data_IF_519152636522
#
_entry.id   IF_519152636522
#
_cell.length_a   1.000
_cell.length_b   1.000
_cell.length_c   1.000
_cell.angle_alpha   90.00
_cell.angle_beta   90.00
_cell.angle_gamma   90.00
#
_symmetry.space_group_name_H-M   'P 1'
#
loop_
_entity.id
_entity.type
_entity.pdbx_description
1 polymer ?
#
# COMPACT_ATOMS: atom_id res chain seq x y z
N UNK A 1 -11.21 14.52 8.00
CA UNK A 1 -10.92 13.96 6.93
C UNK A 1 -10.32 14.94 5.59
N UNK A 2 -9.19 15.01 4.89
CA UNK A 2 -8.47 15.78 4.04
C UNK A 2 -9.67 16.17 2.96
N UNK A 3 -9.10 17.08 2.57
CA UNK A 3 -9.66 17.78 0.90
C UNK A 3 -9.05 17.59 -0.15
N UNK A 4 -9.11 17.28 -1.46
CA UNK A 4 -8.13 17.04 -2.09
C UNK A 4 -7.22 17.73 -2.37
N UNK A 5 -7.35 18.96 -1.97
CA UNK A 5 -6.42 19.98 -1.82
C UNK A 5 -5.26 19.66 -0.44
N UNK A 6 -5.56 19.12 0.23
CA UNK A 6 -5.13 19.22 1.46
C UNK A 6 -4.18 17.47 1.34
N UNK A 7 -4.89 16.95 0.58
CA UNK A 7 -4.22 15.33 0.17
C UNK A 7 -3.09 15.80 -1.33
N UNK A 8 -3.33 16.73 -1.74
CA UNK A 8 -2.22 16.88 -2.83
C UNK A 8 -1.00 17.65 -2.16
N UNK A 9 -1.55 18.63 -1.21
CA UNK A 9 -0.08 19.10 -0.37
C UNK A 9 0.52 17.95 0.07
N UNK A 10 0.29 17.20 0.58
CA UNK A 10 0.64 16.15 1.83
C UNK A 10 1.40 15.36 0.97
N UNK A 11 1.44 15.15 -0.42
CA UNK A 11 2.82 14.67 -1.57
C UNK A 11 3.57 15.14 -1.52
N UNK A 12 3.05 17.28 -1.73
CA UNK A 12 4.29 17.74 -2.17
C UNK A 12 5.65 17.83 -0.98
N UNK A 13 4.66 17.52 0.14
CA UNK A 13 6.00 17.62 1.56
C UNK A 13 6.86 16.57 1.67
N UNK A 14 6.07 15.10 0.73
CA UNK A 14 7.05 14.05 0.60
C UNK A 14 9.01 14.69 0.15
N UNK A 15 9.36 13.86 0.18
CA UNK A 15 11.00 14.11 -0.51
C UNK A 15 10.93 13.58 -1.49
N UNK A 16 11.13 13.81 -2.91
CA UNK A 16 11.35 13.13 -4.07
C UNK A 16 11.93 11.89 -4.32
N UNK A 17 11.30 11.01 -4.56
CA UNK A 17 12.03 9.23 -4.81
C UNK A 17 11.21 8.81 -5.64
N UNK A 18 10.84 9.72 -6.79
CA UNK A 18 10.25 8.45 -7.71
C UNK A 18 10.72 9.01 -9.30
N UNK A 19 10.97 7.84 -9.77
CA UNK A 19 11.48 7.80 -11.27
C UNK A 19 11.18 7.60 -12.26
N UNK A 20 11.13 8.11 -13.35
CA UNK A 20 10.08 7.81 -14.56
C UNK A 20 11.55 8.14 -15.97
N UNK A 21 11.21 7.32 -16.70
CA UNK A 21 12.33 7.73 -17.81
C UNK A 21 13.65 7.91 -17.36
N UNK A 22 14.05 7.54 -16.61
CA UNK A 22 15.70 7.82 -16.01
C UNK A 22 15.74 9.44 -15.41
N UNK A 23 14.74 9.49 -15.09
CA UNK A 23 15.12 11.00 -13.98
C UNK A 23 14.04 10.94 -12.92
N UNK A 24 14.59 11.78 -12.04
CA UNK A 24 13.68 11.85 -10.62
C UNK A 24 12.46 13.22 -11.19
N UNK A 25 11.24 12.45 -10.88
CA UNK A 25 10.26 13.17 -10.56
C UNK A 25 9.70 14.41 -9.06
N UNK A 26 10.31 15.32 -9.37
CA UNK A 26 10.31 16.03 -8.55
C UNK A 26 8.72 16.80 -7.76
N UNK A 27 8.15 16.46 -7.98
CA UNK A 27 6.37 16.65 -8.01
C UNK A 27 5.31 16.23 -8.50
N UNK A 28 5.20 14.70 -8.43
CA UNK A 28 4.75 13.92 -8.46
C UNK A 28 2.92 14.33 -8.18
N UNK A 29 2.48 15.40 -8.17
CA UNK A 29 0.96 16.05 -8.64
C UNK A 29 1.29 17.24 -9.82
N UNK A 30 1.66 17.46 -9.77
CA UNK A 30 2.47 17.91 -11.80
C UNK A 30 2.69 17.34 -12.69
N UNK A 31 4.10 16.46 -12.18
CA UNK A 31 4.73 15.68 -13.43
C UNK A 31 3.23 14.88 -14.58
N UNK A 32 4.04 15.12 -15.86
CA UNK A 32 3.05 14.26 -16.72
C UNK A 32 2.79 12.89 -16.33
N UNK A 33 3.83 12.09 -15.88
CA UNK A 33 3.70 10.86 -16.17
C UNK A 33 3.20 10.44 -14.89
N UNK A 34 2.64 11.16 -13.79
CA UNK A 34 2.24 10.54 -12.40
C UNK A 34 0.71 11.72 -12.08
N UNK A 35 0.64 12.85 -12.14
CA UNK A 35 -0.43 13.88 -12.39
C UNK A 35 -1.70 12.66 -12.46
N UNK A 36 -1.96 12.60 -13.53
CA UNK A 36 -3.55 11.86 -13.39
C UNK A 36 -3.35 11.08 -12.96
N UNK A 37 -2.86 10.10 -12.30
CA UNK A 37 -2.72 9.50 -10.79
C UNK A 37 -3.02 10.19 -9.52
N UNK A 38 -2.32 11.02 -9.33
CA UNK A 38 -2.81 11.66 -8.59
C UNK A 38 -4.24 12.08 -8.34
N UNK A 39 -4.35 13.09 -9.58
CA UNK A 39 -5.54 13.58 -9.82
C UNK A 39 -6.78 12.40 -9.46
N UNK A 40 -6.86 11.08 -10.35
CA UNK A 40 -7.86 9.76 -9.61
C UNK A 40 -7.89 10.29 -8.42
N UNK A 41 -6.85 10.12 -7.28
CA UNK A 41 -6.70 9.97 -5.94
C UNK A 41 -7.57 10.73 -5.17
N UNK A 42 -7.27 12.02 -5.09
CA UNK A 42 -7.75 13.29 -5.10
C UNK A 42 -9.67 13.09 -5.13
N UNK A 43 -9.82 12.95 -6.44
CA UNK A 43 -11.23 12.57 -6.64
C UNK A 43 -11.98 11.85 -5.32
N UNK A 44 -11.70 10.89 -4.94
CA UNK A 44 -12.02 9.84 -3.79
C UNK A 44 -11.95 10.72 -2.42
N UNK A 45 -11.33 11.45 -2.08
CA UNK A 45 -11.23 13.11 -1.03
C UNK A 45 -12.44 13.50 -1.49
N UNK A 46 -12.62 13.86 -2.91
CA UNK A 46 -13.69 14.75 -2.67
C UNK A 46 -14.99 13.97 -2.89
N UNK A 47 -14.97 12.65 -3.05
CA UNK A 47 -16.33 11.74 -3.11
C UNK A 47 -16.76 11.85 -1.95
N UNK A 48 -15.56 11.44 -0.82
CA UNK A 48 -15.55 11.38 0.67
C UNK A 48 -16.39 12.30 1.46
N UNK A 49 -16.59 14.08 0.82
CA UNK A 49 -16.98 14.82 1.68
C UNK A 49 -18.03 15.21 0.71
N UNK A 50 -18.74 14.28 -0.59
CA UNK A 50 -19.61 14.54 -1.33
C UNK A 50 -20.98 14.49 -0.64
N UNK A 51 -21.97 15.14 -0.95
CA UNK A 51 -23.63 14.86 -0.30
C UNK A 51 -23.89 13.30 -0.81
N UNK A 52 -23.80 13.31 -2.21
CA UNK A 52 -23.93 12.12 -2.90
C UNK A 52 -23.11 11.18 -2.85
N UNK A 53 -21.59 11.03 -2.43
CA UNK A 53 -21.20 10.17 -2.51
C UNK A 53 -20.74 9.73 -0.84
N UNK A 54 -20.60 10.56 -0.23
CA UNK A 54 -20.08 10.59 1.63
C UNK A 54 -20.15 9.11 2.00
N UNK A 55 -21.71 9.01 2.04
CA UNK A 55 -21.93 7.96 2.89
C UNK A 55 -21.24 6.35 2.42
N UNK A 56 -20.61 6.45 1.01
CA UNK A 56 -19.88 5.13 0.28
C UNK A 56 -18.85 5.17 0.31
N UNK A 57 -17.91 6.59 0.33
CA UNK A 57 -16.53 7.12 0.55
C UNK A 57 -16.26 7.04 1.95
N UNK A 58 -16.53 6.89 2.75
CA UNK A 58 -16.35 7.40 4.17
C UNK A 58 -17.48 6.54 5.60
N UNK A 59 -17.12 6.28 6.52
CA UNK A 59 -18.16 5.38 7.76
C UNK A 59 -17.37 5.97 8.80
N UNK A 60 -17.85 5.87 9.52
CA UNK A 60 -17.93 6.32 11.18
C UNK A 60 -16.78 5.01 11.81
N UNK A 61 -15.81 5.49 12.33
CA UNK A 61 -14.89 4.47 12.59
C UNK A 61 -15.19 4.02 14.27
N UNK A 62 -14.91 2.41 14.16
CA UNK A 62 -15.64 1.65 15.74
C UNK A 62 -14.16 2.03 16.51
N UNK A 63 -12.69 2.64 16.05
CA UNK A 63 -11.40 2.68 16.80
C UNK A 63 -11.59 4.16 17.32
N UNK A 64 -12.38 5.69 16.95
CA UNK A 64 -11.93 6.56 17.02
C UNK A 64 -13.35 7.05 16.96
N UNK A 65 -14.59 6.60 16.95
CA UNK A 65 -16.02 7.08 16.59
C UNK A 65 -15.76 8.42 16.03
N UNK A 66 -14.86 8.74 14.93
CA UNK A 66 -14.67 9.93 13.93
C UNK A 66 -15.13 9.63 12.57
N UNK A 67 -15.68 10.00 11.46
CA UNK A 67 -16.01 10.15 10.26
C UNK A 67 -14.54 9.89 9.04
N UNK A 68 -14.12 8.70 8.95
CA UNK A 68 -13.24 8.19 8.25
C UNK A 68 -13.29 7.90 6.72
N UNK A 69 -11.81 7.56 5.86
CA UNK A 69 -12.33 7.37 4.82
C UNK A 69 -12.37 5.80 4.57
N UNK A 70 -13.19 5.42 3.91
CA UNK A 70 -13.58 4.15 3.90
C UNK A 70 -12.51 3.05 4.03
N UNK A 71 -11.55 3.57 3.24
CA UNK A 71 -10.36 3.09 2.63
C UNK A 71 -9.34 2.53 4.10
N UNK A 72 -9.65 3.44 4.89
CA UNK A 72 -9.14 2.79 6.21
C UNK A 72 -9.79 2.42 7.54
N UNK A 73 -11.06 1.65 7.24
CA UNK A 73 -11.37 0.65 7.80
C UNK A 73 -11.02 -0.45 8.03
N UNK A 74 -12.14 -0.96 9.23
CA UNK A 74 -11.57 -2.69 9.16
C UNK A 74 -13.12 -2.93 8.62
N UNK A 75 -13.02 -4.16 8.07
CA UNK A 75 -13.94 -4.98 7.67
C UNK A 75 -14.84 -5.70 9.33
N UNK A 76 -16.07 -5.40 9.58
CA UNK A 76 -17.00 -6.01 10.62
C UNK A 76 -17.83 -6.63 10.20
N UNK A 77 -18.56 -6.43 9.22
CA UNK A 77 -19.45 -7.36 8.95
C UNK A 77 -19.78 -7.43 7.28
N UNK A 78 -20.36 -8.61 6.98
CA UNK A 78 -20.65 -8.51 5.57
C UNK A 78 -21.05 -7.67 5.02
N UNK A 79 -21.73 -5.95 5.30
CA UNK A 79 -22.57 -5.14 4.57
C UNK A 79 -20.68 -4.38 4.49
N UNK A 80 -20.04 -4.57 5.10
CA UNK A 80 -18.49 -3.53 5.22
C UNK A 80 -17.44 -4.02 3.94
N UNK A 81 -18.15 -5.30 3.38
CA UNK A 81 -17.27 -5.47 2.27
C UNK A 81 -18.19 -5.74 0.88
N UNK A 82 -19.86 -5.95 1.15
CA UNK A 82 -20.23 -5.30 -0.32
C UNK A 82 -20.21 -3.79 -0.07
N UNK A 83 -20.50 -3.20 1.04
CA UNK A 83 -20.17 -1.28 0.69
C UNK A 83 -18.26 -1.09 0.05
N UNK A 84 -17.68 -1.53 0.29
CA UNK A 84 -16.09 -1.65 -0.13
C UNK A 84 -16.27 -2.08 -1.90
N UNK A 85 -17.18 -3.23 -2.30
CA UNK A 85 -17.17 -3.80 -3.76
C UNK A 85 -18.21 -2.42 -4.27
N UNK A 86 -19.02 -1.88 -3.69
CA UNK A 86 -19.94 -0.83 -4.16
C UNK A 86 -19.05 0.87 -4.30
N UNK A 87 -18.25 0.69 -3.29
CA UNK A 87 -17.42 1.92 -3.41
C UNK A 87 -16.36 2.19 -4.73
N UNK A 88 -15.83 0.75 -4.79
CA UNK A 88 -14.83 0.68 -5.61
C UNK A 88 -15.71 0.94 -6.98
N UNK A 89 -16.73 0.23 -7.69
CA UNK A 89 -17.23 0.54 -8.51
C UNK A 89 -17.36 1.90 -8.67
N UNK A 90 -17.92 2.58 -7.75
CA UNK A 90 -18.17 4.28 -8.09
C UNK A 90 -16.73 4.43 -7.88
N UNK A 91 -15.73 4.76 -7.78
CA UNK A 91 -14.60 4.89 -8.08
C UNK A 91 -14.07 5.24 -9.41
N UNK A 92 -14.61 3.60 -9.87
CA UNK A 92 -14.14 3.26 -11.18
C UNK A 92 -15.08 4.38 -12.02
N UNK A 93 -16.22 4.63 -11.69
CA UNK A 93 -17.20 5.67 -12.64
C UNK A 93 -16.57 7.29 -12.58
N UNK A 94 -16.07 7.27 -11.37
CA UNK A 94 -16.00 8.67 -11.21
C UNK A 94 -14.11 8.94 -11.85
N UNK A 95 -13.56 7.97 -12.00
CA UNK A 95 -11.97 8.70 -11.90
C UNK A 95 -11.65 7.96 -13.92
N UNK A 96 -12.52 6.72 -14.33
CA UNK A 96 -12.18 6.10 -15.14
C UNK A 96 -11.18 5.12 -15.65
N UNK A 97 -10.41 4.84 -14.48
CA UNK A 97 -9.28 3.84 -13.81
C UNK A 97 -9.36 3.19 -12.58
N UNK A 98 -8.63 2.84 -12.55
CA UNK A 98 -7.86 1.80 -10.74
C UNK A 98 -7.56 2.73 -9.82
N UNK A 99 -8.01 2.75 -9.25
CA UNK A 99 -7.64 3.84 -8.04
C UNK A 99 -6.97 2.96 -6.72
N UNK A 100 -5.82 2.38 -7.03
CA UNK A 100 -5.48 0.74 -6.85
C UNK A 100 -4.40 1.47 -5.34
N UNK A 101 -3.77 2.77 -5.15
CA UNK A 101 -3.31 3.51 -4.39
C UNK A 101 -3.83 3.61 -3.44
N UNK A 102 -5.34 3.12 -3.09
CA UNK A 102 -6.25 3.21 -2.16
C UNK A 102 -6.55 1.47 -1.80
N UNK A 103 -6.99 0.82 -2.40
CA UNK A 103 -8.07 -0.45 -2.55
C UNK A 103 -6.98 -1.33 -1.89
N UNK A 104 -5.69 -1.38 -2.36
CA UNK A 104 -4.71 -2.73 -1.98
C UNK A 104 -3.92 -2.15 -0.55
N UNK A 105 -3.89 -1.18 -0.18
CA UNK A 105 -3.52 -0.87 1.37
C UNK A 105 -4.87 -1.15 2.09
N UNK A 106 -6.08 -0.73 2.16
CA UNK A 106 -7.04 -1.19 2.57
C UNK A 106 -7.30 -2.49 2.78
N UNK A 107 -7.07 -3.35 1.68
CA UNK A 107 -6.90 -4.84 1.54
C UNK A 107 -5.60 -5.21 2.37
N UNK A 108 -4.64 -4.95 2.79
CA UNK A 108 -3.37 -5.20 3.18
C UNK A 108 -3.89 -5.03 4.44
N UNK A 109 -4.48 -3.72 5.00
CA UNK A 109 -4.83 -3.45 6.55
C UNK A 109 -5.85 -4.64 7.22
N UNK A 110 -7.04 -4.95 6.40
CA UNK A 110 -7.51 -6.00 6.75
C UNK A 110 -7.04 -7.12 6.76
N UNK A 111 -6.36 -7.64 5.84
CA UNK A 111 -5.32 -8.42 5.70
C UNK A 111 -4.31 -9.09 7.13
N UNK A 112 -4.38 -7.97 7.39
CA UNK A 112 -2.85 -8.09 8.18
C UNK A 112 -3.78 -7.82 9.99
N UNK A 113 -4.65 -6.95 9.70
CA UNK A 113 -5.51 -7.33 11.12
C UNK A 113 -6.12 -8.65 11.52
N UNK A 114 -6.58 -9.18 10.77
CA UNK A 114 -6.91 -10.49 10.54
C UNK A 114 -5.77 -11.58 11.31
N UNK A 115 -4.55 -11.61 10.20
CA UNK A 115 -2.84 -12.41 10.39
C UNK A 115 -2.84 -12.32 12.27
N UNK A 116 -2.97 -10.69 12.58
CA UNK A 116 -1.98 -10.31 13.88
C UNK A 116 -2.96 -11.10 14.76
N UNK A 117 -4.16 -10.70 14.45
CA UNK A 117 -5.64 -11.59 15.95
C UNK A 117 -4.79 -12.85 16.21
N UNK A 118 -4.94 -13.72 14.38
CA UNK A 118 -4.49 -15.76 14.24
C UNK A 118 -3.44 -15.37 15.37
N UNK A 119 -2.38 -14.63 15.02
CA UNK A 119 -1.00 -14.73 15.73
C UNK A 119 -1.22 -14.25 17.37
N UNK A 120 -1.73 -13.46 17.87
CA UNK A 120 -1.66 -13.10 18.96
C UNK A 120 -2.90 -14.01 19.68
N UNK A 121 -4.04 -14.63 19.34
CA UNK A 121 -4.98 -15.94 19.65
C UNK A 121 -4.20 -17.28 19.90
N UNK A 122 -3.46 -17.47 18.69
CA UNK A 122 -2.29 -18.73 18.82
C UNK A 122 -1.61 -18.57 20.01
N UNK A 123 -0.85 -17.87 20.66
CA UNK A 123 -0.14 -17.29 21.79
C UNK A 123 1.34 -17.34 20.64
N UNK A 124 1.61 -16.76 19.50
CA UNK A 124 2.41 -16.60 19.13
C UNK A 124 3.28 -15.44 19.86
N UNK A 125 5.07 -15.89 19.97
CA UNK A 125 5.50 -14.72 20.17
C UNK A 125 5.32 -13.56 19.15
N UNK A 126 5.42 -11.99 20.62
CA UNK A 126 4.97 -11.38 19.53
C UNK A 126 3.84 -11.04 18.78
N UNK A 127 2.86 -11.90 19.17
CA UNK A 127 1.83 -11.64 18.32
C UNK A 127 0.35 -10.55 18.88
N UNK A 128 0.72 -10.16 20.17
CA UNK A 128 -0.07 -9.54 20.95
C UNK A 128 0.29 -7.74 20.64
N UNK A 129 1.40 -8.36 20.98
CA UNK A 129 2.16 -6.69 20.28
C UNK A 129 1.92 -6.12 18.86
N UNK A 130 1.85 -6.77 17.78
CA UNK A 130 2.16 -7.02 16.66
C UNK A 130 0.44 -6.23 16.24
N UNK A 131 -0.04 -7.05 17.04
CA UNK A 131 -1.92 -6.61 16.54
C UNK A 131 -2.04 -5.33 17.66
N UNK A 132 -1.30 -4.76 18.59
CA UNK A 132 -1.46 -3.86 19.06
C UNK A 132 -0.94 -2.41 18.30
N UNK A 133 0.62 -3.03 17.55
CA UNK A 133 1.03 -1.46 16.95
C UNK A 133 0.09 -1.49 15.69
N UNK A 134 -0.54 -2.40 14.84
CA UNK A 134 -1.14 -2.41 13.94
C UNK A 134 -2.52 -1.65 14.06
N UNK A 135 -3.00 -1.17 15.33
CA UNK A 135 -4.78 -0.79 15.99
C UNK A 135 -3.90 0.61 16.20
N UNK A 136 -2.59 0.66 16.61
CA UNK A 136 -2.20 1.86 16.93
C UNK A 136 -1.75 2.90 16.07
N UNK A 137 -1.32 2.15 15.30
CA UNK A 137 -0.48 3.12 14.15
C UNK A 137 -2.26 3.09 12.87
N UNK A 138 -3.31 2.26 12.75
CA UNK A 138 -4.30 2.40 12.36
C UNK A 138 -5.44 3.69 12.87
N UNK A 139 -5.22 3.83 14.03
CA UNK A 139 -5.86 5.08 14.74
C UNK A 139 -5.34 6.70 14.18
N UNK A 140 -3.68 6.23 14.45
CA UNK A 140 -3.00 7.48 13.56
C UNK A 140 -3.49 7.63 12.10
N UNK A 141 -3.23 6.73 11.36
CA UNK A 141 -3.70 6.60 9.52
C UNK A 141 -4.98 7.31 9.53
N UNK A 142 -5.76 7.02 10.06
CA UNK A 142 -7.51 7.40 10.44
C UNK A 142 -7.60 8.92 9.99
N UNK A 143 -6.72 9.06 11.44
CA UNK A 143 -6.90 10.77 11.58
C UNK A 143 -6.23 11.70 10.64
N UNK A 144 -5.45 10.88 10.28
CA UNK A 144 -4.14 11.79 9.37
C UNK A 144 -5.04 11.55 7.86
N UNK A 145 -6.12 10.36 6.94
CA UNK A 145 -7.02 10.49 6.01
C UNK A 145 -5.63 9.87 5.38
N UNK A 146 -4.51 9.11 5.18
CA UNK A 146 -3.29 9.11 4.45
C UNK A 146 -3.90 8.23 3.22
N UNK A 147 -3.20 8.34 1.82
CA UNK A 147 -3.61 7.71 1.26
C UNK A 147 -2.17 6.12 1.35
N UNK A 148 -2.64 5.37 0.83
CA UNK A 148 -1.84 4.05 1.36
C UNK A 148 -1.71 2.50 0.19
N UNK A 149 -0.50 2.89 -0.04
CA UNK A 149 -0.30 1.78 -1.00
C UNK A 149 0.00 0.39 -0.70
N UNK A 150 -0.51 -1.28 -1.34
CA UNK A 150 -0.11 -2.03 -0.50
C UNK A 150 0.73 -2.94 -1.30
N UNK A 151 1.76 -3.64 -0.96
CA UNK A 151 3.16 -4.05 -1.70
C UNK A 151 3.52 -5.38 -1.21
N UNK A 152 3.14 -6.30 -1.66
CA UNK A 152 2.65 -7.59 -1.59
C UNK A 152 3.59 -8.84 -2.64
N UNK A 153 3.82 -8.16 -3.56
CA UNK A 153 4.96 -9.09 -5.13
C UNK A 153 6.28 -8.43 -4.85
N UNK A 154 7.23 -9.78 -4.51
CA UNK A 154 8.08 -9.59 -5.07
C UNK A 154 8.34 -9.88 -6.45
N UNK A 155 9.61 -9.38 -6.90
CA UNK A 155 10.59 -9.63 -8.20
C UNK A 155 10.16 -11.11 -8.54
N UNK A 156 10.44 -12.17 -7.47
CA UNK A 156 10.48 -14.04 -7.49
C UNK A 156 11.75 -14.47 -8.27
N UNK A 157 12.24 -13.45 -8.97
CA UNK A 157 13.81 -14.21 -9.98
C UNK A 157 13.37 -15.72 -10.51
N UNK A 158 14.33 -16.61 -10.46
CA UNK A 158 13.60 -17.57 -10.77
C UNK A 158 12.42 -18.47 -10.00
N UNK A 159 11.16 -18.57 -10.82
CA UNK A 159 9.84 -18.80 -10.35
C UNK A 159 9.96 -20.74 -10.00
N UNK A 160 11.19 -21.15 -10.23
CA UNK A 160 11.01 -22.26 -9.79
C UNK A 160 11.80 -22.75 -8.63
N UNK A 161 12.61 -21.57 -8.24
CA UNK A 161 12.61 -21.82 -6.62
C UNK A 161 12.38 -21.09 -5.49
N UNK A 162 12.46 -21.40 -4.26
CA UNK A 162 11.82 -20.84 -3.27
C UNK A 162 12.73 -19.21 -2.81
N UNK A 163 11.97 -18.73 -2.21
CA UNK A 163 13.10 -17.46 -1.69
C UNK A 163 14.02 -17.84 -1.09
N UNK A 164 14.53 -19.07 -0.52
CA UNK A 164 15.53 -18.99 0.00
C UNK A 164 16.62 -19.82 -0.90
N UNK A 165 16.31 -20.21 -2.18
CA UNK A 165 17.13 -20.66 -3.46
C UNK A 165 17.39 -19.80 -4.30
N UNK A 166 16.96 -18.76 -4.30
CA UNK A 166 17.24 -17.80 -4.98
C UNK A 166 19.22 -17.36 -5.38
N UNK A 167 19.57 -16.97 -6.64
CA UNK A 167 20.51 -16.95 -6.39
C UNK A 167 20.91 -15.67 -6.32
N UNK A 168 19.62 -14.76 -6.40
CA UNK A 168 19.57 -13.09 -5.49
C UNK A 168 18.66 -13.41 -4.30
N UNK A 169 19.58 -13.01 -2.84
CA UNK A 169 18.40 -13.58 -1.73
C UNK A 169 17.69 -12.18 -2.15
N UNK A 170 17.70 -10.83 -2.37
CA UNK A 170 17.00 -9.71 -2.85
C UNK A 170 16.09 -9.55 -3.76
N UNK A 171 16.15 -10.77 -4.59
CA UNK A 171 14.50 -11.24 -5.15
C UNK A 171 13.43 -11.08 -4.53
N UNK A 172 13.85 -11.49 -2.92
CA UNK A 172 12.56 -11.04 -2.31
C UNK A 172 12.93 -9.90 -1.37
N UNK A 173 12.19 -9.39 -0.82
CA UNK A 173 12.18 -8.42 -0.04
C UNK A 173 12.21 -8.87 1.58
N UNK A 174 13.23 -8.79 2.29
CA UNK A 174 13.68 -9.31 3.75
C UNK A 174 14.12 -8.42 4.51
N UNK A 175 14.59 -9.03 5.63
CA UNK A 175 15.47 -8.64 6.92
C UNK A 175 16.80 -9.03 6.48
N UNK A 176 17.46 -7.91 6.44
CA UNK A 176 18.99 -8.58 6.88
C UNK A 176 19.44 -8.05 8.63
N UNK A 177 18.97 -7.23 8.87
CA UNK A 177 19.28 -7.13 10.70
C UNK A 177 18.07 -6.76 11.62
N UNK A 178 18.11 -6.91 12.58
CA UNK A 178 17.25 -6.99 13.56
C UNK A 178 17.71 -6.60 14.59
N UNK A 179 17.35 -5.27 15.72
CA UNK A 179 17.88 -4.94 16.89
C UNK A 179 16.87 -4.38 17.93
N UNK A 180 17.45 -4.22 18.94
CA UNK A 180 16.24 -3.24 19.95
C UNK A 180 15.42 -2.25 19.48
N UNK A 181 15.98 -1.28 18.44
CA UNK A 181 14.92 -0.73 17.94
C UNK A 181 13.86 -0.45 16.56
N UNK A 182 14.29 -1.60 16.05
CA UNK A 182 14.03 -1.90 14.63
C UNK A 182 14.25 -3.03 13.98
N UNK A 183 14.00 -3.59 12.92
CA UNK A 183 14.28 -4.26 11.56
C UNK A 183 15.25 -3.46 10.23
N UNK A 184 16.18 -4.04 9.57
CA UNK A 184 16.44 -3.24 8.26
C UNK A 184 15.94 -4.12 7.16
N UNK A 185 15.44 -3.76 6.55
CA UNK A 185 14.85 -4.98 5.05
C UNK A 185 15.51 -4.32 3.96
N UNK A 186 15.97 -5.37 2.91
CA UNK A 186 16.70 -5.08 1.73
C UNK A 186 16.48 -5.80 0.79
N UNK A 187 15.73 -5.62 -0.50
CA UNK A 187 15.32 -5.93 -1.12
C UNK A 187 13.97 -5.26 -2.50
N UNK A 188 13.47 -5.85 -2.95
CA UNK A 188 12.17 -4.73 -4.12
C UNK A 188 10.80 -5.71 -3.55
N UNK A 189 9.83 -4.36 -4.52
CA UNK A 189 8.11 -4.85 -4.22
C UNK A 189 7.85 -4.56 -5.52
N UNK A 190 7.38 -5.26 -6.62
CA UNK A 190 7.34 -4.84 -7.72
C UNK A 190 5.62 -5.11 -8.45
N UNK A 191 5.21 -3.79 -9.62
CA UNK A 191 3.77 -3.52 -10.05
C UNK A 191 3.21 -3.43 -8.85
N UNK A 192 3.67 -2.20 -7.77
CA UNK A 192 3.08 -1.88 -6.72
C UNK A 192 2.13 -0.44 -7.69
N UNK A 193 0.60 -0.89 -7.18
CA UNK A 193 -0.11 0.65 -7.72
C UNK A 193 -0.72 1.63 -7.14
N UNK A 194 -0.23 2.27 -7.67
CA UNK A 194 -0.63 3.94 -7.27
C UNK A 194 0.67 4.60 -6.35
N UNK A 195 1.70 4.30 -6.35
CA UNK A 195 2.70 4.54 -5.30
C UNK A 195 2.91 5.85 -5.75
N UNK A 196 3.00 6.57 -6.83
CA UNK A 196 3.27 8.00 -6.76
C UNK A 196 2.28 8.73 -6.16
N UNK A 197 0.80 8.16 -6.24
CA UNK A 197 -0.41 8.45 -5.35
C UNK A 197 -0.29 8.29 -3.97
N UNK A 198 0.96 7.60 -3.41
CA UNK A 198 0.44 7.09 -1.83
C UNK A 198 1.75 8.05 -0.66
N UNK A 199 1.02 8.24 0.36
CA UNK A 199 1.74 8.57 1.23
C UNK A 199 2.60 7.23 2.22
N UNK A 200 1.98 6.80 2.20
CA UNK A 200 2.61 5.23 2.97
C UNK A 200 2.22 3.97 1.90
N UNK A 201 3.52 2.89 2.12
CA UNK A 201 3.57 1.82 1.78
C UNK A 201 2.94 0.91 2.63
N UNK A 202 1.74 -0.01 2.58
CA UNK A 202 1.80 -1.97 3.53
C UNK A 202 2.46 -2.53 2.82
N UNK A 203 3.54 -3.00 3.70
CA UNK A 203 4.53 -4.43 3.10
C UNK A 203 3.59 -5.69 3.81
N UNK A 204 3.59 -6.46 2.71
CA UNK A 204 3.02 -7.82 2.87
C UNK A 204 4.37 -8.65 2.62
N UNK A 205 4.12 -10.16 3.17
CA UNK A 205 4.73 -10.82 2.78
C UNK A 205 4.34 -11.64 1.41
N UNK A 206 5.44 -12.31 0.31
CA UNK A 206 4.88 -12.14 -0.85
C UNK A 206 4.54 -13.54 -1.02
N UNK A 207 4.59 -14.51 -0.21
CA UNK A 207 4.16 -15.77 -0.69
C UNK A 207 4.33 -16.38 0.99
N UNK A 208 3.21 -17.34 1.00
CA UNK A 208 4.01 -18.69 1.89
C UNK A 208 5.35 -18.91 2.28
N UNK A 209 5.87 -18.34 3.18
CA UNK A 209 7.37 -18.91 3.73
C UNK A 209 7.65 -20.28 4.28
N UNK A 210 8.39 -20.94 4.23
CA UNK A 210 9.09 -22.20 4.79
C UNK A 210 10.10 -22.22 6.11
N UNK A 211 9.94 -23.02 7.27
CA UNK A 211 11.05 -23.05 7.92
C UNK A 211 12.29 -22.91 7.16
N UNK A 212 13.32 -21.77 7.85
CA UNK A 212 14.45 -21.42 7.10
C UNK A 212 14.36 -20.47 6.28
N UNK A 213 12.81 -19.69 6.12
CA UNK A 213 12.86 -18.44 5.14
C UNK A 213 12.71 -17.28 6.07
N UNK A 214 12.36 -17.38 7.29
CA UNK A 214 12.03 -16.48 8.19
C UNK A 214 12.14 -14.97 7.90
N UNK A 215 13.22 -14.32 7.28
CA UNK A 215 13.92 -13.35 7.37
C UNK A 215 12.85 -12.55 5.82
N UNK A 216 12.31 -13.52 5.38
CA UNK A 216 10.97 -13.33 4.34
C UNK A 216 9.91 -13.22 4.49
N UNK A 217 9.43 -13.54 6.37
CA UNK A 217 8.14 -13.29 6.44
C UNK A 217 7.86 -11.80 6.99
N UNK A 218 8.16 -10.81 6.91
CA UNK A 218 8.17 -9.93 7.07
C UNK A 218 7.18 -8.44 6.79
N UNK A 219 6.27 -8.10 7.28
CA UNK A 219 5.23 -7.05 7.24
C UNK A 219 5.37 -5.92 8.06
N UNK A 220 5.04 -4.36 7.40
CA UNK A 220 5.26 -3.46 8.18
C UNK A 220 4.71 -2.15 7.06
N UNK A 221 4.60 -1.55 7.88
CA UNK A 221 4.15 -0.08 6.93
C UNK A 221 5.01 1.11 6.97
N UNK A 222 5.86 1.98 6.11
CA UNK A 222 6.84 2.95 5.70
C UNK A 222 5.92 3.93 5.09
N UNK A 223 6.64 5.27 5.42
CA UNK A 223 6.60 6.38 4.51
C UNK A 223 7.13 5.75 3.18
N UNK A 224 6.52 6.92 2.11
CA UNK A 224 6.53 6.44 1.01
C UNK A 224 8.15 6.33 0.48
N UNK A 225 8.50 7.91 0.87
CA UNK A 225 10.18 8.60 0.65
C UNK A 225 10.77 8.03 1.85
N UNK A 226 10.62 7.11 2.74
CA UNK A 226 12.08 6.82 3.96
C UNK A 226 13.23 6.90 3.12
N UNK A 227 14.05 7.19 3.44
CA UNK A 227 15.54 6.81 3.72
C UNK A 227 15.72 5.33 3.02
N UNK A 228 16.33 5.35 1.58
CA UNK A 228 16.71 4.29 1.24
C UNK A 228 15.79 3.42 0.32
N UNK A 229 14.17 4.11 0.23
CA UNK A 229 13.41 3.87 -0.98
C UNK A 229 13.58 4.53 -2.02
N UNK A 230 13.19 3.86 -3.02
CA UNK A 230 13.90 4.13 -4.57
C UNK A 230 12.10 3.75 -5.68
N UNK A 231 11.24 4.85 -5.66
CA UNK A 231 10.51 4.19 -6.63
C UNK A 231 10.17 4.56 -7.60
N UNK A 232 10.53 3.35 -8.76
CA UNK A 232 10.80 3.31 -10.41
C UNK A 232 9.17 2.91 -11.00
N UNK A 233 8.34 4.40 -11.80
CA UNK A 233 7.84 4.15 -12.53
C UNK A 233 7.37 3.15 -13.43
N UNK A 234 7.15 2.20 -13.49
CA UNK A 234 7.18 0.67 -14.63
C UNK A 234 6.06 1.71 -15.96
N UNK A 235 6.70 1.33 -16.97
CA UNK A 235 6.62 1.10 -18.16
C UNK A 235 4.49 0.54 -18.83
N UNK A 236 3.79 1.45 -19.50
CA UNK A 236 3.08 1.41 -19.59
C UNK A 236 2.73 1.23 -21.56
N UNK A 237 1.78 0.67 -22.15
CA UNK A 237 1.52 1.64 -23.22
C UNK A 237 0.76 3.10 -23.42
N UNK A 238 1.04 4.02 -24.25
CA UNK A 238 1.54 5.39 -24.50
C UNK A 238 1.93 5.84 -23.68
N UNK A 239 2.44 5.50 -22.45
CA UNK A 239 2.96 6.31 -21.21
C UNK A 239 3.71 7.57 -21.46
N UNK A 240 3.88 8.33 -23.24
CA UNK A 240 4.40 9.58 -23.36
C UNK A 240 3.17 10.18 -23.73
N UNK A 241 2.49 9.66 -23.88
CA UNK A 241 0.84 10.74 -24.51
C UNK A 241 0.47 11.94 -24.32
N UNK A 242 0.60 11.78 -22.52
CA UNK A 242 0.47 13.17 -22.07
C UNK A 242 1.56 14.04 -22.09
N UNK A 243 2.96 13.76 -22.38
CA UNK A 243 3.81 14.87 -22.89
C UNK A 243 3.98 14.92 -24.63
N UNK A 244 3.11 14.31 -24.96
CA UNK A 244 3.14 14.79 -26.72
C UNK A 244 1.54 15.76 -26.80
N UNK A 245 2.10 16.07 -28.19
CA UNK A 245 1.07 17.22 -28.48
C UNK A 245 0.74 16.52 -30.18
N UNK A 246 -0.99 16.44 -30.09
CA UNK A 246 -1.69 16.58 -31.15
C UNK A 246 -2.48 14.84 -31.20
N UNK A 247 -1.59 13.99 -29.59
CA UNK A 247 -3.23 13.01 -29.63
C UNK A 247 -3.94 13.72 -28.59
N UNK A 248 -5.48 12.57 -28.79
CA UNK A 248 -6.13 12.81 -27.48
C UNK A 248 -5.58 11.86 -26.46
N UNK A 249 -6.54 12.18 -25.45
CA UNK A 249 -6.14 11.18 -23.93
C UNK A 249 -7.86 10.89 -23.71
N UNK A 250 -7.45 9.37 -23.74
CA UNK A 250 -9.19 8.60 -23.24
C UNK A 250 -9.63 9.25 -21.71
N UNK A 251 -8.54 8.98 -20.54
CA UNK A 251 -8.94 9.53 -19.33
C UNK A 251 -7.95 10.75 -19.16
N UNK A 252 -9.11 11.79 -18.87
CA UNK A 252 -8.56 13.17 -18.41
C UNK A 252 -8.48 13.39 -16.73
N UNK A 253 -9.22 12.46 -16.04
CA UNK A 253 -10.45 12.47 -14.92
C UNK A 253 -9.45 11.95 -13.83
N UNK A 254 -8.40 11.03 -14.01
CA UNK A 254 -7.66 9.94 -13.30
C UNK A 254 -6.45 9.18 -13.91
N UNK A 255 -5.57 8.57 -13.57
CA UNK A 255 -4.57 8.18 -14.18
C UNK A 255 -4.55 6.87 -13.17
N UNK A 256 -3.88 5.87 -13.51
CA UNK A 256 -3.02 4.65 -12.78
C UNK A 256 -1.59 4.73 -13.14
N UNK A 257 -0.37 4.52 -12.45
CA UNK A 257 0.82 4.50 -12.68
C UNK A 257 1.08 3.11 -11.53
N UNK A 258 1.94 2.28 -11.83
CA UNK A 258 2.78 0.93 -11.15
C UNK A 258 4.11 1.28 -11.04
N UNK A 259 4.41 1.00 -9.79
CA UNK A 259 5.96 1.37 -9.20
C UNK A 259 6.73 0.02 -9.09
N UNK A 260 8.18 -0.51 -9.33
CA UNK A 260 9.10 -0.78 -8.52
C UNK A 260 9.44 -0.27 -7.56
N UNK A 261 9.00 -0.82 -6.42
CA UNK A 261 9.70 -0.21 -5.10
C UNK A 261 10.85 -1.05 -4.75
N UNK A 262 12.41 0.00 -4.87
CA UNK A 262 13.27 -0.63 -4.22
C UNK A 262 13.51 -0.25 -2.61
N UNK A 263 14.13 -1.18 -1.97
CA UNK A 263 14.87 -0.83 -0.54
C UNK A 263 16.05 -1.30 -0.36
N UNK A 264 16.57 -0.10 -0.44
CA UNK A 264 18.28 -0.35 -0.13
C UNK A 264 18.34 -0.07 1.22
N UNK A 265 18.44 -1.09 2.27
CA UNK A 265 19.13 -1.04 3.98
C UNK A 265 17.87 0.32 4.49
N UNK A 266 16.55 -0.09 4.55
CA UNK A 266 15.60 0.43 5.01
C UNK A 266 15.31 0.11 6.39
N UNK A 267 15.84 1.60 7.27
CA UNK A 267 15.15 1.28 8.58
C UNK A 267 13.95 1.46 9.02
N UNK A 268 12.83 0.05 9.40
CA UNK A 268 11.60 0.48 10.15
C UNK A 268 11.80 0.46 11.74
N UNK A 269 11.42 1.51 12.49
CA UNK A 269 10.67 0.90 14.02
C UNK A 269 10.04 0.21 14.22
N UNK A 270 10.25 -0.71 15.43
CA UNK A 270 9.69 -1.71 16.18
C UNK A 270 7.56 -1.15 15.76
N UNK A 271 7.64 -0.37 16.25
CA UNK A 271 6.09 0.34 16.16
C UNK A 271 5.55 0.25 14.90
N UNK A 272 6.04 -0.03 13.91
CA UNK A 272 5.30 -0.17 12.10
C UNK A 272 5.51 -1.35 11.92
N UNK A 273 6.13 -2.09 12.57
CA UNK A 273 6.24 -4.00 12.29
C UNK A 273 4.75 -4.87 13.00
N UNK A 274 4.79 -5.56 11.84
CA UNK A 274 3.65 -5.95 12.42
C UNK A 274 3.68 -8.03 12.03
N UNK A 275 4.61 -8.35 11.22
CA UNK A 275 5.85 -9.69 11.34
C UNK A 275 6.92 -9.67 11.41
N UNK A 276 7.73 -10.27 11.46
CA UNK A 276 9.09 -10.30 11.65
C UNK A 276 9.65 -11.73 11.56
N UNK A 277 9.26 -12.87 11.19
CA UNK A 277 10.56 -14.37 11.25
C UNK A 277 9.06 -15.37 11.24
N UNK A 278 7.82 -14.59 11.49
CA UNK A 278 6.80 -15.99 11.76
C UNK A 278 6.15 -16.37 10.41
N UNK A 279 7.02 -17.50 10.01
CA UNK A 279 6.74 -17.91 8.48
C UNK A 279 5.59 -18.96 8.49
N UNK A 280 4.66 -19.39 9.60
CA UNK A 280 3.66 -20.12 9.63
C UNK A 280 2.26 -19.07 9.23
N UNK A 281 2.34 -18.14 9.39
CA UNK A 281 1.72 -17.07 9.30
C UNK A 281 1.38 -15.97 7.88
N UNK A 282 2.93 -16.56 7.34
CA UNK A 282 2.95 -15.46 5.80
C UNK A 282 2.16 -15.93 5.14
N UNK A 283 1.48 -17.31 4.67
CA UNK A 283 1.35 -17.63 3.78
C UNK A 283 -0.59 -17.44 4.43
N UNK A 284 -0.86 -17.35 5.54
CA UNK A 284 -2.20 -16.80 5.90
C UNK A 284 -2.47 -15.45 5.76
N UNK A 285 -1.25 -14.53 6.04
CA UNK A 285 -1.57 -13.20 5.52
C UNK A 285 -1.84 -12.74 4.15
N UNK A 286 -1.15 -13.66 3.18
CA UNK A 286 -1.33 -13.61 1.62
C UNK A 286 -3.10 -14.72 1.47
N UNK A 287 -3.01 -15.23 2.20
CA UNK A 287 -4.82 -15.75 1.41
C UNK A 287 -5.33 -15.18 1.95
N UNK A 288 -5.65 -14.62 3.30
CA UNK A 288 -6.57 -13.38 3.95
C UNK A 288 -6.43 -12.24 2.76
N UNK A 289 -5.12 -11.52 2.47
CA UNK A 289 -5.25 -10.60 1.06
C UNK A 289 -6.40 -11.05 -0.18
N UNK A 290 -5.68 -12.37 -0.80
CA UNK A 290 -6.18 -12.59 -1.64
C UNK A 290 -7.64 -12.97 -1.72
N UNK A 291 -8.13 -13.59 -0.91
CA UNK A 291 -9.15 -13.68 -0.41
C UNK A 291 -10.23 -12.52 -0.52
N UNK A 292 -10.08 -11.65 0.22
CA UNK A 292 -10.92 -10.15 0.00
C UNK A 292 -10.50 -9.07 -1.34
N UNK A 293 -8.93 -9.62 -2.00
CA UNK A 293 -9.21 -9.01 -3.09
C UNK A 293 -9.75 -9.38 -4.65
N UNK A 294 -10.14 -10.27 -4.61
CA UNK A 294 -10.56 -11.52 -5.50
C UNK A 294 -12.08 -11.55 -5.19
N UNK A 295 -12.84 -10.81 -3.62
CA UNK A 295 -13.92 -10.99 -3.88
C UNK A 295 -14.67 -10.01 -4.16
#
# INVERSE_FOLDING_TARGET
>A
MRSPKEYKESLKRMRPNVYKFGELIEDVTTHPATRRTVEGHAKLFWAAMSERWGELFSKESSLIGERVSRYLTLIKTPEDMVANCRMKRAAFNLTGTCTGGRCVGWNAINAMWATAYEMARDGVEWGEEYSRRLMEWLIWAQREDITLSGALTDPKGDRSKSPGEQKDPYSYLKIVEKDDEGITVRGAKIMIAGVAAANYIFVLPGWGMMEGEEDYAVSFVVPRDEEGITCVEARHPSDLREMEEGWDNPVERGGITQSYVLFDDVRIPWVRVFMAGEVKYSGRAVMNFIRMYRA
#
